data_IF_573042137296
#
_entry.id   IF_573042137296
#
_cell.length_a   1.000
_cell.length_b   1.000
_cell.length_c   1.000
_cell.angle_alpha   90.00
_cell.angle_beta   90.00
_cell.angle_gamma   90.00
#
_symmetry.space_group_name_H-M   'P 1'
#
loop_
_entity.id
_entity.type
_entity.pdbx_description
1 polymer ?
#
# COMPACT_ATOMS: atom_id res chain seq x y z
N UNK A 1 20.05 -6.21 6.20
CA UNK A 1 19.75 -5.64 4.78
C UNK A 1 18.21 -4.85 4.89
N UNK A 2 18.63 -3.39 4.76
CA UNK A 2 17.33 -2.57 5.00
C UNK A 2 16.23 -3.17 3.76
N UNK A 3 14.92 -3.47 4.04
CA UNK A 3 13.74 -3.34 3.14
C UNK A 3 13.23 -2.09 3.34
N UNK A 4 13.66 -1.74 2.01
CA UNK A 4 12.33 0.20 1.58
C UNK A 4 11.53 -0.32 1.33
N UNK A 5 9.89 -0.05 2.42
CA UNK A 5 8.87 -0.43 2.11
C UNK A 5 8.32 1.15 2.26
N UNK A 6 7.82 1.63 0.94
CA UNK A 6 6.79 2.66 1.00
C UNK A 6 5.09 1.67 1.27
N UNK A 7 4.80 2.16 2.44
CA UNK A 7 3.47 2.14 3.09
C UNK A 7 1.89 2.72 2.92
N UNK A 8 0.78 2.57 3.19
CA UNK A 8 -0.12 3.32 3.07
C UNK A 8 -0.99 2.68 4.43
N UNK A 9 -1.14 3.41 5.31
CA UNK A 9 -2.23 3.24 6.46
C UNK A 9 -3.63 3.88 5.77
N UNK A 10 -4.47 2.96 6.06
CA UNK A 10 -5.95 3.23 5.94
C UNK A 10 -7.18 2.73 6.92
N UNK A 11 -8.19 3.27 7.19
CA UNK A 11 -9.27 2.56 8.12
C UNK A 11 -10.45 1.92 7.41
N UNK A 12 -10.97 0.79 7.70
CA UNK A 12 -11.97 0.27 6.40
C UNK A 12 -13.58 0.21 7.25
N UNK A 13 -14.67 0.84 7.22
CA UNK A 13 -15.47 1.19 8.60
C UNK A 13 -15.86 2.19 9.02
N UNK A 14 -16.52 1.96 10.30
CA UNK A 14 -16.76 3.04 11.00
C UNK A 14 -15.16 2.75 12.43
N UNK A 15 -14.47 3.96 12.08
CA UNK A 15 -13.19 4.03 12.97
C UNK A 15 -13.57 4.34 14.54
N UNK A 16 -13.30 3.87 15.50
CA UNK A 16 -12.88 4.02 16.99
C UNK A 16 -12.47 5.49 17.59
N UNK A 17 -11.79 6.31 16.37
CA UNK A 17 -10.66 7.16 16.09
C UNK A 17 -10.81 8.55 15.37
N UNK A 18 -10.41 9.37 15.69
CA UNK A 18 -10.24 10.00 15.07
C UNK A 18 -8.98 10.68 14.49
N UNK A 19 -9.16 11.51 13.38
CA UNK A 19 -7.50 12.49 12.81
C UNK A 19 -7.06 12.92 13.66
N UNK A 20 -7.34 13.55 14.90
CA UNK A 20 -6.16 13.66 15.52
C UNK A 20 -5.80 12.89 16.28
N UNK A 21 -6.40 11.78 16.78
CA UNK A 21 -5.48 11.00 17.13
C UNK A 21 -4.86 10.06 16.58
N UNK A 22 -4.90 9.69 15.08
CA UNK A 22 -3.91 9.13 14.28
C UNK A 22 -2.43 10.64 14.14
N UNK A 23 -3.18 11.60 13.79
CA UNK A 23 -1.71 12.48 14.18
C UNK A 23 -0.98 12.65 15.46
N UNK A 24 -1.85 12.68 16.47
CA UNK A 24 -0.69 12.37 17.45
C UNK A 24 0.23 11.31 17.59
N UNK A 25 -0.66 9.93 17.34
CA UNK A 25 0.31 8.92 17.20
C UNK A 25 1.44 8.51 16.47
N UNK A 26 0.77 8.96 15.53
CA UNK A 26 2.17 8.81 14.37
C UNK A 26 3.20 10.23 14.28
N UNK A 27 3.15 11.63 14.91
CA UNK A 27 3.76 12.62 14.73
C UNK A 27 4.63 11.69 16.43
N UNK A 28 3.93 11.45 17.03
CA UNK A 28 4.75 10.65 18.65
C UNK A 28 5.92 9.33 18.33
N UNK A 29 5.76 8.79 16.94
CA UNK A 29 6.88 7.52 17.25
C UNK A 29 7.22 7.42 15.63
N UNK A 30 7.29 8.79 14.41
CA UNK A 30 7.59 8.57 13.17
C UNK A 30 8.36 9.97 12.75
N UNK A 31 9.44 9.77 12.50
CA UNK A 31 10.75 11.04 12.00
C UNK A 31 10.09 11.09 10.99
N UNK A 32 9.67 12.50 10.36
CA UNK A 32 8.98 12.90 9.19
C UNK A 32 7.55 12.98 8.46
N UNK A 33 7.22 14.08 7.89
CA UNK A 33 6.14 14.79 7.27
C UNK A 33 5.13 13.71 6.99
N UNK A 34 4.12 13.33 8.10
CA UNK A 34 2.86 12.09 6.98
C UNK A 34 1.70 13.34 6.60
N UNK A 35 1.86 12.89 5.08
CA UNK A 35 0.25 13.41 4.56
C UNK A 35 -0.60 12.87 4.94
N UNK A 36 -1.33 13.57 5.81
CA UNK A 36 -2.58 12.68 6.08
C UNK A 36 -3.81 13.55 4.97
N UNK A 37 -4.27 12.49 4.52
CA UNK A 37 -5.36 13.25 3.20
C UNK A 37 -6.77 12.43 3.59
N UNK A 38 -7.61 13.45 4.06
CA UNK A 38 -9.11 13.36 4.60
C UNK A 38 -9.61 12.74 3.25
N UNK A 39 -10.01 11.44 2.31
CA UNK A 39 -10.52 11.42 1.17
C UNK A 39 -11.86 10.53 1.82
N UNK A 40 -12.69 11.44 2.36
CA UNK A 40 -13.92 10.70 3.04
C UNK A 40 -14.15 10.07 4.06
N UNK A 41 -15.45 10.26 4.56
CA UNK A 41 -15.46 10.36 6.34
C UNK A 41 -15.04 9.08 7.18
N UNK A 42 -14.04 7.66 6.20
CA UNK A 42 -13.80 6.82 6.96
C UNK A 42 -12.57 6.19 6.27
N UNK A 43 -11.61 7.00 5.27
CA UNK A 43 -10.29 6.79 5.19
C UNK A 43 -9.28 7.83 5.20
N UNK A 44 -8.51 7.55 6.29
CA UNK A 44 -7.18 8.29 6.52
C UNK A 44 -6.11 7.26 5.72
N UNK A 45 -5.25 8.26 4.48
CA UNK A 45 -4.16 8.02 4.02
C UNK A 45 -3.37 8.51 4.41
N UNK A 46 -2.04 7.51 4.58
CA UNK A 46 -0.92 8.09 4.94
C UNK A 46 0.02 8.11 3.69
N UNK A 47 1.04 8.83 3.17
CA UNK A 47 1.65 8.54 2.13
C UNK A 47 3.41 9.07 2.93
N UNK A 48 4.26 7.62 2.95
CA UNK A 48 5.67 7.96 3.31
C UNK A 48 6.82 6.60 2.91
N UNK A 49 7.89 6.98 2.52
CA UNK A 49 8.54 5.62 2.35
C UNK A 49 9.40 5.41 4.03
N UNK A 50 8.80 5.39 4.69
CA UNK A 50 9.32 5.05 6.63
C UNK A 50 9.89 3.30 6.36
N UNK A 51 11.00 3.38 6.38
CA UNK A 51 11.75 2.05 6.68
C UNK A 51 11.04 1.65 8.38
N UNK A 52 10.01 1.24 8.06
CA UNK A 52 9.46 1.07 9.57
C UNK A 52 9.57 -0.68 9.54
N UNK A 53 10.55 -1.36 9.96
CA UNK A 53 11.16 -2.49 10.77
C UNK A 53 9.82 -2.91 11.51
N UNK A 54 9.23 -1.98 12.61
CA UNK A 54 8.66 -2.09 13.42
C UNK A 54 7.16 -1.73 13.11
N UNK A 55 6.85 -1.80 12.31
CA UNK A 55 5.16 -1.61 11.67
C UNK A 55 4.39 -2.35 12.29
N UNK A 56 4.53 -3.76 12.67
CA UNK A 56 3.49 -5.06 12.62
C UNK A 56 3.38 -5.41 14.24
N UNK A 57 4.77 -4.39 14.68
CA UNK A 57 4.73 -4.56 16.57
C UNK A 57 3.63 -2.76 16.76
N UNK A 58 4.11 -1.63 16.20
CA UNK A 58 3.45 -0.68 16.15
C UNK A 58 1.70 -0.87 15.87
N UNK A 59 1.33 -1.08 14.46
CA UNK A 59 0.08 -1.76 14.49
C UNK A 59 -0.77 -3.07 15.34
N UNK A 60 0.28 -3.31 15.42
CA UNK A 60 -0.85 -5.08 16.22
C UNK A 60 -0.73 -3.55 17.85
N UNK A 61 -0.07 -2.97 18.62
CA UNK A 61 0.05 -2.00 19.99
C UNK A 61 -1.41 -1.32 19.42
N UNK A 62 -1.65 -0.22 18.22
CA UNK A 62 -2.60 0.60 17.75
C UNK A 62 -4.10 0.00 17.79
N UNK A 63 -3.98 -1.39 17.19
CA UNK A 63 -5.26 -2.27 16.84
C UNK A 63 -5.40 -3.12 18.15
N UNK A 64 -5.18 -2.62 19.06
CA UNK A 64 -4.93 -3.74 20.53
C UNK A 64 -5.85 -2.26 21.40
N UNK A 65 -5.62 -1.30 21.14
CA UNK A 65 -6.03 0.32 21.98
C UNK A 65 -6.94 0.68 21.02
N UNK A 66 -7.32 0.48 19.50
CA UNK A 66 -8.68 0.50 18.91
C UNK A 66 -8.65 -0.26 18.22
N UNK A 67 -9.89 -1.80 19.37
CA UNK A 67 -10.04 -2.74 18.77
C UNK A 67 -11.30 -3.18 17.71
N UNK A 68 -12.31 -1.93 17.83
CA UNK A 68 -13.27 -2.04 17.07
C UNK A 68 -12.48 -1.64 15.74
N UNK A 69 -12.16 -0.98 15.38
CA UNK A 69 -10.85 -0.52 14.25
C UNK A 69 -10.60 -1.08 13.43
N UNK A 70 -10.51 -1.50 12.21
CA UNK A 70 -9.84 -2.58 11.22
C UNK A 70 -8.95 -1.54 10.36
N UNK A 71 -7.99 -1.26 10.51
CA UNK A 71 -6.81 -0.65 9.70
C UNK A 71 -6.28 -1.65 8.08
N UNK A 72 -6.17 -1.32 7.44
CA UNK A 72 -5.53 -1.59 6.00
C UNK A 72 -4.14 -0.86 6.13
N UNK A 73 -3.39 -1.93 5.88
CA UNK A 73 -2.07 -1.26 5.28
C UNK A 73 -1.61 -1.85 4.35
N UNK A 74 -1.11 -1.30 3.41
CA UNK A 74 -0.58 -1.35 2.06
C UNK A 74 0.67 -1.27 1.22
N UNK A 75 1.83 -1.98 1.12
CA UNK A 75 2.74 -1.89 1.28
C UNK A 75 3.57 -2.31 -0.33
N UNK A 76 4.60 -1.50 -0.64
CA UNK A 76 4.83 -1.95 -1.68
C UNK A 76 6.75 -2.26 -0.89
N UNK A 77 7.30 -3.51 -1.25
CA UNK A 77 9.02 -3.83 -1.39
C UNK A 77 9.36 -3.76 -2.66
N UNK A 78 10.96 -3.26 -2.78
CA UNK A 78 12.07 -2.90 -3.82
C UNK A 78 11.88 -3.84 -4.55
N UNK A 79 11.30 -5.09 -4.90
CA UNK A 79 11.44 -6.45 -5.48
C UNK A 79 10.31 -5.96 -6.36
N UNK A 80 10.30 -5.65 -8.10
CA UNK A 80 8.89 -5.81 -8.60
C UNK A 80 8.03 -7.22 -8.36
N UNK A 81 6.87 -6.71 -8.03
CA UNK A 81 5.87 -7.64 -8.04
C UNK A 81 5.38 -7.59 -5.96
N UNK A 82 6.58 -7.07 -5.24
CA UNK A 82 6.56 -7.29 -3.50
C UNK A 82 5.20 -6.36 -3.01
N UNK A 83 4.00 -6.04 -3.83
CA UNK A 83 2.75 -5.45 -3.34
C UNK A 83 2.19 -6.73 -2.27
N UNK A 84 1.72 -6.04 -1.65
CA UNK A 84 0.94 -6.73 -0.36
C UNK A 84 -0.15 -5.49 0.24
N UNK A 85 -0.60 -6.21 1.06
CA UNK A 85 -1.55 -5.35 1.79
C UNK A 85 -1.95 -6.32 3.11
N UNK A 86 -1.89 -5.70 4.31
CA UNK A 86 -2.30 -6.43 5.66
C UNK A 86 -3.44 -5.85 6.22
N UNK A 87 -4.28 -6.77 6.94
CA UNK A 87 -5.28 -6.14 7.39
C UNK A 87 -5.37 -6.34 9.26
N UNK A 88 -5.07 -5.30 10.26
CA UNK A 88 -5.11 -5.17 11.48
C UNK A 88 -6.52 -4.87 12.15
N UNK A 89 -6.60 -5.69 13.10
CA UNK A 89 -7.75 -5.37 13.80
C UNK A 89 -7.58 -6.26 15.42
N UNK A 90 -7.67 -5.77 16.73
CA UNK A 90 -7.28 -6.13 18.29
C UNK A 90 -6.52 -6.64 18.30
N UNK A 91 -4.98 -6.56 17.81
CA UNK A 91 -3.97 -6.64 17.81
C UNK A 91 -3.68 -8.09 17.13
N UNK A 92 -4.24 -8.77 16.09
CA UNK A 92 -4.58 -9.48 14.82
C UNK A 92 -3.44 -9.07 13.63
N UNK A 93 -2.90 -9.61 13.18
CA UNK A 93 -1.96 -9.02 11.56
C UNK A 93 -3.11 -10.68 10.79
N UNK A 94 -3.41 -10.44 9.83
CA UNK A 94 -3.67 -10.80 8.40
C UNK A 94 -2.80 -10.46 6.74
N UNK A 95 -2.44 -11.54 6.70
CA UNK A 95 -1.33 -10.73 5.53
C UNK A 95 -1.97 -11.48 3.98
N UNK A 96 -1.80 -10.61 3.12
CA UNK A 96 -1.94 -11.08 1.61
C UNK A 96 -1.34 -10.21 0.94
N UNK A 97 -0.49 -10.97 -0.08
CA UNK A 97 0.50 -10.88 -1.24
C UNK A 97 -0.89 -10.76 -2.39
N UNK A 98 -0.25 -9.75 -3.19
CA UNK A 98 -0.71 -9.45 -4.38
C UNK A 98 -0.47 -10.27 -5.15
N UNK A 99 -1.73 -10.71 -6.24
CA UNK A 99 -1.33 -11.60 -7.40
C UNK A 99 -1.34 -11.05 -9.04
N UNK A 100 0.10 -10.72 -9.55
CA UNK A 100 0.05 -10.24 -10.58
C UNK A 100 -0.01 -11.03 -11.47
N UNK A 101 -1.00 -10.52 -12.44
CA UNK A 101 -1.23 -11.41 -13.92
C UNK A 101 -1.32 -10.32 -14.97
N UNK A 102 -0.37 -10.65 -16.29
CA UNK A 102 -1.06 -10.37 -17.15
C UNK A 102 -1.55 -11.16 -18.29
N UNK A 103 -2.53 -10.88 -18.67
CA UNK A 103 -3.59 -11.57 -20.05
C UNK A 103 -2.73 -11.69 -21.06
N UNK A 104 -3.12 -12.36 -21.62
CA UNK A 104 -2.51 -12.82 -23.11
C UNK A 104 -2.66 -11.71 -23.66
N UNK A 105 -1.41 -10.91 -24.55
CA UNK A 105 -1.57 -10.28 -25.32
C UNK A 105 -2.49 -10.59 -26.72
N UNK A 106 -3.37 -9.64 -26.69
CA UNK A 106 -4.33 -9.52 -27.78
C UNK A 106 -3.05 -10.07 -29.46
N UNK A 107 -3.99 -10.94 -29.87
CA UNK A 107 -2.57 -11.13 -31.30
C UNK A 107 -2.33 -10.37 -32.71
N UNK A 108 -4.18 -9.80 -32.35
CA UNK A 108 -4.05 -8.80 -33.30
C UNK A 108 -3.09 -7.22 -33.41
N UNK A 109 -2.59 -7.06 -32.07
CA UNK A 109 -1.85 -5.99 -31.33
C UNK A 109 -0.29 -6.48 -31.62
N UNK A 110 -0.29 -7.65 -31.71
CA UNK A 110 0.85 -8.45 -31.54
C UNK A 110 1.77 -8.45 -33.19
N UNK A 111 -0.07 -8.49 -34.28
CA UNK A 111 1.02 -9.01 -35.49
C UNK A 111 0.82 -7.39 -35.98
N UNK A 112 -0.01 -6.33 -35.64
CA UNK A 112 0.12 -4.90 -36.09
C UNK A 112 1.39 -4.27 -35.37
N UNK A 113 2.32 -5.07 -34.53
CA UNK A 113 3.49 -4.50 -33.85
C UNK A 113 4.56 -4.99 -34.63
N UNK A 114 4.22 -6.25 -35.32
CA UNK A 114 5.79 -6.83 -35.63
C UNK A 114 5.26 -5.90 -37.59
N UNK A 115 4.51 -6.09 -37.90
CA UNK A 115 4.01 -5.49 -39.27
C UNK A 115 5.07 -3.63 -39.52
N UNK A 116 4.89 -2.84 -38.16
CA UNK A 116 5.20 -1.56 -38.04
C UNK A 116 6.61 -2.00 -38.03
N UNK A 117 7.20 -2.93 -37.55
CA UNK A 117 8.67 -3.36 -37.03
C UNK A 117 9.20 -3.24 -38.45
N UNK A 118 8.83 -4.63 -39.16
CA UNK A 118 9.15 -4.58 -40.78
C UNK A 118 8.94 -3.54 -41.77
N UNK A 119 7.71 -2.63 -41.32
CA UNK A 119 8.26 -1.44 -42.34
C UNK A 119 9.16 -0.43 -42.18
N UNK A 120 9.74 -0.36 -40.82
CA UNK A 120 10.57 0.52 -40.59
C UNK A 120 12.13 0.00 -40.97
N UNK A 121 12.27 -0.91 -40.60
CA UNK A 121 13.41 -2.11 -41.25
C UNK A 121 13.54 -1.99 -43.11
N UNK A 122 12.13 -2.02 -43.58
CA UNK A 122 12.24 -2.09 -44.84
C UNK A 122 12.72 -0.69 -45.44
N UNK A 123 12.52 0.37 -44.89
CA UNK A 123 12.70 1.58 -44.94
C UNK A 123 11.58 2.21 -46.29
N UNK A 124 10.16 2.25 -45.88
CA UNK A 124 9.29 2.80 -46.32
C UNK A 124 8.56 3.94 -45.57
#
# INVERSE_FOLDING_TARGET
MSYYSSFKISTIGEADLSTEDLLNIFNGHIADEFIISEKQKDKIETQNDIQFREWEFFMKQLSARYSQTLFLIEGHGEERGDIWRAFVRGGKIFYQKAIITYPDAPQELLLQIEQEIQQQILGL
#
